data_IF_854256352367
#
_entry.id   IF_854256352367
#
_cell.length_a   1.000
_cell.length_b   1.000
_cell.length_c   1.000
_cell.angle_alpha   90.00
_cell.angle_beta   90.00
_cell.angle_gamma   90.00
#
_symmetry.space_group_name_H-M   'P 1'
#
loop_
_entity.id
_entity.type
_entity.pdbx_description
1 polymer ?
#
# COMPACT_ATOMS: atom_id res chain seq x y z
N UNK A 1 24.18 21.79 -9.96
CA UNK A 1 22.74 22.53 -9.66
C UNK A 1 22.62 22.69 -8.52
N UNK A 2 22.16 23.68 -7.84
CA UNK A 2 22.20 23.93 -6.81
C UNK A 2 20.48 23.57 -5.97
N UNK A 3 20.66 22.29 -5.54
CA UNK A 3 19.12 22.20 -4.57
C UNK A 3 18.61 22.95 -4.06
N UNK A 4 17.03 23.18 -4.27
CA UNK A 4 16.75 24.42 -3.43
C UNK A 4 16.45 24.04 -2.30
N UNK A 5 16.67 24.60 -1.42
CA UNK A 5 15.96 24.44 0.56
C UNK A 5 15.18 23.80 0.61
N UNK A 6 15.06 23.48 1.30
CA UNK A 6 13.89 22.60 2.18
C UNK A 6 12.88 23.09 2.47
N UNK A 7 11.38 23.43 1.88
CA UNK A 7 10.45 24.32 2.48
C UNK A 7 10.46 24.09 3.45
N UNK A 8 10.52 25.30 4.63
CA UNK A 8 9.90 25.45 5.74
C UNK A 8 8.61 25.65 5.94
N UNK A 9 7.22 25.58 5.22
CA UNK A 9 6.47 25.48 4.89
C UNK A 9 5.41 24.10 5.10
N UNK A 10 4.65 23.51 6.27
CA UNK A 10 4.02 22.16 5.99
C UNK A 10 3.69 21.69 4.55
N UNK A 11 2.86 22.58 3.68
CA UNK A 11 1.93 22.49 2.98
C UNK A 11 2.91 22.02 1.56
N UNK A 12 4.10 22.94 1.33
CA UNK A 12 4.97 22.77 0.23
C UNK A 12 5.78 20.89 0.27
N UNK A 13 5.92 21.17 1.88
CA UNK A 13 6.56 19.54 2.06
C UNK A 13 5.68 18.21 2.00
N UNK A 14 3.99 18.81 1.92
CA UNK A 14 3.16 17.74 1.30
C UNK A 14 3.15 17.45 -0.12
N UNK A 15 3.12 18.73 -0.77
CA UNK A 15 2.71 18.80 -1.72
C UNK A 15 4.08 17.57 -2.85
N UNK A 16 5.45 17.87 -1.73
CA UNK A 16 6.81 16.81 -1.99
C UNK A 16 6.60 16.10 -2.04
N UNK A 17 5.51 15.43 -1.17
CA UNK A 17 5.51 13.99 -0.82
C UNK A 17 4.84 13.05 -1.60
N UNK A 18 3.45 13.97 -2.23
CA UNK A 18 2.37 13.71 -3.25
C UNK A 18 3.68 13.86 -4.65
N UNK A 19 4.46 14.73 -5.00
CA UNK A 19 5.48 14.55 -6.06
C UNK A 19 6.46 13.18 -5.45
N UNK A 20 6.61 12.30 -4.77
CA UNK A 20 7.59 11.06 -4.62
C UNK A 20 6.70 9.90 -5.22
N UNK A 21 5.17 9.65 -4.85
CA UNK A 21 5.30 9.00 -5.66
C UNK A 21 4.37 9.45 -7.13
N UNK A 22 4.23 10.37 -7.63
CA UNK A 22 4.67 10.35 -8.90
C UNK A 22 6.25 10.13 -9.57
N UNK A 23 7.25 10.26 -9.11
CA UNK A 23 8.71 9.91 -9.46
C UNK A 23 8.05 8.27 -9.12
N UNK A 24 7.49 7.63 -7.96
CA UNK A 24 6.90 6.66 -8.57
C UNK A 24 6.37 5.89 -9.77
N UNK A 25 5.49 6.31 -9.68
CA UNK A 25 4.80 6.64 -11.09
C UNK A 25 5.69 6.69 -12.46
N UNK A 26 6.94 7.43 -12.24
CA UNK A 26 8.04 7.21 -13.38
C UNK A 26 8.55 6.48 -13.59
N UNK A 27 8.81 5.03 -13.01
CA UNK A 27 9.25 3.86 -12.77
C UNK A 27 8.87 3.15 -13.99
N UNK A 28 7.42 3.55 -14.16
CA UNK A 28 6.60 2.40 -15.17
C UNK A 28 7.39 2.58 -16.72
N UNK A 29 7.93 4.03 -17.12
CA UNK A 29 8.31 4.05 -18.22
C UNK A 29 9.98 4.02 -18.35
N UNK A 30 10.22 3.72 -16.82
CA UNK A 30 12.02 3.19 -16.66
C UNK A 30 12.27 1.82 -16.21
N UNK A 31 11.67 1.14 -15.93
CA UNK A 31 11.57 0.02 -15.38
C UNK A 31 9.93 -0.93 -15.48
N UNK A 32 9.87 -0.74 -17.03
CA UNK A 32 8.35 -1.43 -16.99
C UNK A 32 8.43 -2.98 -16.66
N UNK A 33 9.26 -3.89 -16.89
CA UNK A 33 9.51 -5.24 -16.37
C UNK A 33 9.68 -5.49 -15.21
N UNK A 34 10.25 -4.35 -14.30
CA UNK A 34 10.43 -4.96 -13.05
C UNK A 34 9.20 -4.59 -12.12
N UNK A 35 8.31 -3.24 -12.74
CA UNK A 35 7.02 -2.64 -12.07
C UNK A 35 5.84 -3.80 -12.16
N UNK A 36 5.99 -4.45 -13.61
CA UNK A 36 4.80 -5.24 -14.05
C UNK A 36 4.78 -6.74 -13.33
N UNK A 37 6.04 -7.24 -12.13
CA UNK A 37 6.29 -8.02 -11.35
C UNK A 37 5.23 -7.84 -10.09
N UNK A 38 4.65 -6.77 -10.13
CA UNK A 38 4.48 -6.21 -8.87
C UNK A 38 2.21 -6.49 -9.17
N UNK A 39 2.27 -6.73 -10.65
CA UNK A 39 1.22 -7.31 -10.95
C UNK A 39 0.50 -8.90 -10.89
N UNK A 40 1.83 -9.47 -10.87
CA UNK A 40 1.48 -10.97 -11.16
C UNK A 40 0.65 -11.26 -10.11
N UNK A 41 0.81 -10.91 -8.95
CA UNK A 41 -0.26 -11.60 -7.51
C UNK A 41 -1.43 -11.82 -7.63
N UNK A 42 -1.60 -10.44 -8.16
CA UNK A 42 -3.28 -9.98 -8.58
C UNK A 42 -3.94 -10.86 -9.58
N UNK A 43 -2.84 -10.85 -10.94
CA UNK A 43 -2.92 -11.25 -11.80
C UNK A 43 -3.27 -13.16 -11.79
N UNK A 44 -2.56 -13.82 -10.59
CA UNK A 44 -2.16 -14.80 -10.50
C UNK A 44 -4.11 -15.45 -9.53
N UNK A 45 -4.16 -14.51 -8.83
CA UNK A 45 -5.09 -15.05 -7.95
C UNK A 45 -6.36 -14.45 -8.53
N UNK A 46 -6.70 -13.32 -9.28
CA UNK A 46 -7.56 -13.25 -10.15
C UNK A 46 -7.87 -14.13 -11.02
N UNK A 47 -6.49 -14.58 -11.67
CA UNK A 47 -7.27 -15.67 -12.61
C UNK A 47 -7.95 -17.14 -11.63
N UNK A 48 -6.66 -17.61 -11.01
CA UNK A 48 -7.73 -18.10 -10.30
C UNK A 48 -9.28 -18.28 -9.57
N UNK A 49 -9.38 -17.25 -9.28
CA UNK A 49 -10.96 -16.76 -8.68
C UNK A 49 -11.71 -17.26 -9.35
N UNK A 50 -11.69 -16.04 -11.16
CA UNK A 50 -11.99 -16.22 -12.29
C UNK A 50 -12.06 -17.41 -12.84
N UNK A 51 -11.31 -18.48 -12.71
CA UNK A 51 -11.49 -19.77 -13.02
C UNK A 51 -12.17 -20.51 -12.24
N UNK A 52 -12.37 -20.49 -10.86
CA UNK A 52 -13.16 -21.13 -10.07
C UNK A 52 -14.84 -20.57 -10.37
N UNK A 53 -14.96 -19.16 -10.34
CA UNK A 53 -16.07 -18.63 -11.04
C UNK A 53 -16.73 -19.23 -11.94
N UNK A 54 -16.09 -19.55 -12.88
CA UNK A 54 -16.04 -19.37 -14.46
C UNK A 54 -16.31 -21.41 -14.24
N UNK A 55 -15.95 -22.04 -13.33
CA UNK A 55 -16.52 -23.63 -13.34
C UNK A 55 -17.44 -23.66 -12.54
N UNK A 56 -17.65 -22.70 -11.70
CA UNK A 56 -19.19 -22.89 -10.75
C UNK A 56 -19.90 -22.73 -11.66
N UNK A 57 -19.97 -21.80 -12.80
CA UNK A 57 -20.96 -21.39 -13.37
C UNK A 57 -21.48 -22.27 -14.12
N UNK A 58 -20.73 -23.13 -15.02
CA UNK A 58 -20.32 -24.22 -16.00
C UNK A 58 -21.43 -25.47 -15.05
N UNK A 59 -20.85 -25.54 -13.54
CA UNK A 59 -21.47 -27.08 -13.16
C UNK A 59 -22.68 -26.35 -12.35
N UNK A 60 -22.72 -25.17 -12.38
CA UNK A 60 -24.08 -24.47 -12.02
C UNK A 60 -25.71 -25.50 -11.64
N UNK A 61 -26.35 -25.46 -12.81
CA UNK A 61 -27.35 -26.66 -13.19
C UNK A 61 -27.06 -27.80 -12.39
N UNK A 62 -26.04 -28.49 -12.56
CA UNK A 62 -26.11 -29.70 -12.00
C UNK A 62 -26.34 -29.57 -10.24
N UNK A 63 -25.81 -28.60 -9.96
CA UNK A 63 -25.28 -28.66 -8.29
C UNK A 63 -26.69 -27.86 -7.94
N UNK A 64 -27.52 -26.97 -8.44
CA UNK A 64 -28.72 -26.74 -8.27
C UNK A 64 -29.37 -28.06 -8.43
N UNK A 65 -29.57 -28.81 -9.53
CA UNK A 65 -30.64 -30.08 -9.63
C UNK A 65 -30.04 -30.92 -8.35
N UNK A 66 -29.29 -31.07 -8.45
CA UNK A 66 -28.78 -31.79 -6.86
C UNK A 66 -29.36 -31.12 -5.84
N UNK A 67 -29.17 -29.77 -5.36
CA UNK A 67 -29.21 -29.24 -4.29
C UNK A 67 -31.69 -29.83 -4.13
N UNK A 68 -31.80 -29.26 -5.58
CA UNK A 68 -33.09 -29.41 -5.30
C UNK A 68 -34.15 -30.20 -5.45
N UNK A 69 -33.66 -31.62 -5.51
CA UNK A 69 -33.98 -32.67 -5.60
C UNK A 69 -35.88 -32.90 -5.02
N UNK A 70 -35.97 -32.05 -4.04
CA UNK A 70 -37.01 -32.14 -2.70
C UNK A 70 -38.31 -31.62 -3.65
N UNK A 71 -37.89 -30.66 -4.67
CA UNK A 71 -38.99 -29.81 -5.55
C UNK A 71 -39.16 -30.34 -6.47
N UNK A 72 -38.69 -31.51 -7.53
CA UNK A 72 -39.09 -32.21 -8.49
C UNK A 72 -40.92 -32.50 -8.15
N UNK A 73 -40.91 -32.62 -7.30
CA UNK A 73 -42.53 -32.82 -7.51
C UNK A 73 -43.97 -31.73 -7.30
N UNK A 74 -42.99 -30.52 -7.28
CA UNK A 74 -43.78 -29.21 -7.42
C UNK A 74 -44.03 -28.90 -8.72
N UNK A 75 -44.95 -27.96 -8.50
CA UNK A 75 -45.12 -27.35 -10.29
C UNK A 75 -43.94 -26.33 -11.18
N UNK A 76 -44.26 -26.68 -11.84
CA UNK A 76 -43.00 -25.82 -12.92
C UNK A 76 -41.85 -24.70 -12.65
N UNK A 77 -43.49 -23.42 -12.26
CA UNK A 77 -43.34 -22.33 -12.19
C UNK A 77 -42.40 -22.25 -10.72
N UNK A 78 -42.93 -22.79 -9.74
CA UNK A 78 -42.43 -22.69 -8.36
C UNK A 78 -41.05 -23.85 -8.12
N UNK A 79 -40.58 -24.33 -8.75
CA UNK A 79 -39.74 -25.40 -8.88
C UNK A 79 -38.55 -24.50 -9.78
N UNK A 80 -38.93 -23.92 -10.92
CA UNK A 80 -37.71 -22.81 -11.37
C UNK A 80 -37.61 -21.72 -10.53
N UNK A 81 -38.31 -21.29 -9.80
CA UNK A 81 -38.28 -19.98 -8.90
C UNK A 81 -37.26 -20.10 -7.88
N UNK A 82 -37.30 -21.35 -7.00
CA UNK A 82 -36.37 -21.81 -6.35
C UNK A 82 -35.10 -22.44 -6.75
N UNK A 83 -35.14 -22.51 -7.66
CA UNK A 83 -33.82 -23.36 -8.24
C UNK A 83 -33.10 -22.03 -8.92
N UNK A 84 -33.70 -21.19 -9.44
CA UNK A 84 -33.08 -19.74 -9.71
C UNK A 84 -32.90 -18.96 -9.08
N UNK A 85 -33.43 -19.14 -7.89
CA UNK A 85 -33.11 -18.03 -6.70
C UNK A 85 -31.68 -19.06 -5.81
N UNK A 86 -31.89 -20.47 -5.82
CA UNK A 86 -30.81 -20.82 -5.15
C UNK A 86 -29.37 -21.12 -6.00
N UNK A 87 -30.28 -20.82 -7.76
CA UNK A 87 -28.21 -20.97 -8.32
C UNK A 87 -28.01 -19.32 -8.33
N UNK A 88 -28.61 -18.30 -8.22
CA UNK A 88 -28.64 -16.93 -7.98
C UNK A 88 -27.64 -16.98 -6.41
N UNK A 89 -28.11 -17.22 -5.48
CA UNK A 89 -27.43 -17.03 -4.16
C UNK A 89 -26.03 -17.91 -3.55
N UNK A 90 -25.64 -18.96 -4.51
CA UNK A 90 -24.74 -19.55 -4.64
C UNK A 90 -23.74 -18.69 -5.44
N UNK A 91 -23.82 -18.34 -7.07
CA UNK A 91 -23.37 -17.70 -7.68
C UNK A 91 -22.90 -16.46 -7.01
N UNK A 92 -23.62 -15.27 -6.53
CA UNK A 92 -23.34 -14.12 -5.64
C UNK A 92 -22.99 -14.61 -4.68
N UNK A 93 -22.75 -15.10 -3.78
CA UNK A 93 -22.04 -15.72 -2.56
C UNK A 93 -20.55 -15.64 -3.36
N UNK A 94 -20.31 -16.87 -4.18
CA UNK A 94 -19.63 -17.33 -4.93
C UNK A 94 -18.55 -15.86 -5.02
N UNK A 95 -19.08 -15.29 -5.91
CA UNK A 95 -18.60 -13.33 -6.33
C UNK A 95 -18.25 -13.05 -5.15
N UNK A 96 -19.26 -12.67 -4.57
CA UNK A 96 -19.03 -11.83 -2.67
C UNK A 96 -17.16 -12.74 -2.12
N UNK A 97 -17.69 -13.98 -1.89
CA UNK A 97 -16.37 -14.74 -1.81
C UNK A 97 -15.27 -14.48 -2.10
N UNK A 98 -15.25 -14.61 -3.70
CA UNK A 98 -14.05 -14.25 -4.73
C UNK A 98 -13.66 -12.67 -4.21
N UNK A 99 -14.10 -11.96 -3.98
CA UNK A 99 -13.89 -10.17 -4.07
C UNK A 99 -13.42 -10.19 -2.69
N UNK A 100 -13.76 -10.75 -1.49
CA UNK A 100 -13.23 -10.51 0.02
C UNK A 100 -11.91 -11.63 -0.07
N UNK A 101 -11.81 -12.46 -0.67
CA UNK A 101 -10.93 -13.52 -0.72
C UNK A 101 -9.33 -13.14 -1.44
N UNK A 102 -10.05 -12.28 -2.79
CA UNK A 102 -8.81 -11.20 -3.50
C UNK A 102 -7.68 -10.98 -3.27
N UNK A 103 -8.49 -9.88 -2.15
CA UNK A 103 -7.23 -8.99 -1.61
C UNK A 103 -6.70 -9.55 -0.66
N UNK A 104 -6.54 -10.45 0.45
CA UNK A 104 -6.21 -11.42 1.41
C UNK A 104 -4.78 -12.23 0.42
N UNK A 105 -5.54 -12.78 -0.34
CA UNK A 105 -4.89 -13.92 -1.37
C UNK A 105 -3.93 -13.15 -1.81
N UNK A 106 -3.92 -11.71 -2.58
CA UNK A 106 -3.11 -11.31 -3.51
C UNK A 106 -2.16 -10.97 -2.32
N UNK A 107 -2.24 -10.18 -1.04
CA UNK A 107 -1.69 -9.24 -0.37
C UNK A 107 -0.14 -10.69 0.59
N UNK A 108 -1.01 -12.01 0.35
CA UNK A 108 -0.10 -12.88 0.89
C UNK A 108 0.82 -13.37 -0.24
N UNK A 109 0.69 -13.56 -1.64
CA UNK A 109 1.37 -13.71 -2.44
C UNK A 109 1.97 -12.87 -3.23
N UNK A 110 2.12 -11.42 -2.40
CA UNK A 110 2.59 -10.63 -2.76
C UNK A 110 3.95 -9.80 -2.67
N UNK A 111 4.39 -10.11 -1.18
CA UNK A 111 5.46 -9.66 -0.94
C UNK A 111 6.55 -9.61 -1.59
N UNK A 112 7.13 -11.10 -2.38
CA UNK A 112 8.46 -11.14 -2.93
C UNK A 112 8.52 -10.61 -4.19
N UNK A 113 7.12 -10.00 -4.67
CA UNK A 113 7.49 -8.89 -5.70
C UNK A 113 7.31 -8.28 -5.30
N UNK A 114 7.03 -7.47 -4.83
CA UNK A 114 7.09 -5.77 -4.03
C UNK A 114 8.76 -6.06 -3.64
N UNK A 115 9.10 -6.83 -3.53
CA UNK A 115 11.00 -7.10 -2.60
C UNK A 115 11.83 -6.34 -4.27
N UNK A 116 11.31 -7.35 -5.19
CA UNK A 116 12.36 -7.27 -6.40
C UNK A 116 11.86 -5.84 -6.88
N UNK A 117 10.46 -5.34 -7.01
CA UNK A 117 10.64 -4.20 -7.27
C UNK A 117 11.44 -2.99 -6.45
N UNK A 118 11.04 -3.26 -5.22
CA UNK A 118 12.17 -2.29 -4.84
C UNK A 118 13.93 -2.66 -4.99
N UNK A 119 14.17 -3.90 -4.57
CA UNK A 119 15.70 -3.74 -5.69
C UNK A 119 16.02 -3.46 -6.92
N UNK A 120 15.33 -3.79 -7.60
CA UNK A 120 15.08 -3.06 -9.25
C UNK A 120 15.07 -1.16 -8.80
N UNK A 121 14.43 -0.71 -8.21
CA UNK A 121 14.64 0.77 -7.80
C UNK A 121 15.71 1.08 -7.38
N UNK A 122 15.85 0.66 -6.38
CA UNK A 122 17.51 0.83 -5.57
C UNK A 122 18.37 0.77 -6.14
N UNK A 123 18.60 -0.12 -6.92
CA UNK A 123 19.77 -0.26 -7.93
C UNK A 123 19.95 0.57 -9.39
N UNK A 124 18.56 0.94 -9.75
CA UNK A 124 18.32 2.31 -10.36
C UNK A 124 18.67 3.65 -10.11
N UNK A 125 18.44 3.69 -8.89
CA UNK A 125 19.20 4.87 -8.14
C UNK A 125 20.66 5.41 -7.77
N UNK A 126 20.95 4.12 -7.60
CA UNK A 126 22.23 3.82 -7.36
C UNK A 126 22.81 3.29 -5.59
N UNK A 127 23.66 2.38 -5.41
CA UNK A 127 23.97 3.24 -3.76
C UNK A 127 22.87 2.18 -3.12
N UNK A 128 22.30 0.42 -3.75
CA UNK A 128 21.69 0.07 -3.20
C UNK A 128 22.26 -0.79 -1.98
N UNK A 129 21.55 -0.81 -0.78
CA UNK A 129 22.21 -1.53 0.19
C UNK A 129 22.68 -2.86 -0.01
N UNK A 130 23.45 -3.58 0.82
CA UNK A 130 23.80 -4.79 0.84
C UNK A 130 22.77 -5.82 0.25
N UNK A 131 23.05 -7.06 0.28
CA UNK A 131 21.65 -8.27 0.47
C UNK A 131 21.91 -8.53 1.44
N UNK A 132 20.85 -7.94 2.84
CA UNK A 132 20.14 -8.25 3.78
C UNK A 132 19.31 -9.37 3.41
N UNK A 133 19.26 -10.56 4.65
CA UNK A 133 18.40 -11.36 4.77
C UNK A 133 17.09 -10.89 5.37
N UNK A 134 16.16 -10.17 4.65
CA UNK A 134 15.30 -9.63 5.30
C UNK A 134 14.46 -10.24 5.94
N UNK A 135 14.50 -11.08 6.64
CA UNK A 135 13.55 -11.97 7.49
C UNK A 135 12.07 -12.18 7.22
N UNK A 136 11.68 -12.81 6.53
CA UNK A 136 10.28 -12.71 5.88
C UNK A 136 9.13 -12.99 7.38
N UNK A 137 10.07 -13.78 8.82
CA UNK A 137 9.61 -13.96 9.66
C UNK A 137 9.44 -12.56 10.95
N UNK A 138 10.28 -11.65 10.54
CA UNK A 138 10.53 -10.29 11.12
C UNK A 138 8.95 -9.18 11.06
N UNK A 139 8.84 -9.65 10.02
CA UNK A 139 7.17 -9.09 8.85
C UNK A 139 6.09 -9.33 10.12
N UNK A 140 5.79 -10.50 10.41
CA UNK A 140 4.41 -11.13 11.14
C UNK A 140 4.03 -10.59 13.02
N UNK A 141 5.56 -9.92 13.27
CA UNK A 141 5.46 -9.44 14.39
C UNK A 141 5.08 -8.29 14.56
N UNK A 142 5.39 -7.49 13.69
CA UNK A 142 5.11 -6.20 12.84
C UNK A 142 3.72 -6.03 12.36
N UNK A 143 3.05 -6.55 11.80
CA UNK A 143 1.41 -7.14 11.56
C UNK A 143 0.63 -7.00 12.55
N UNK A 144 0.88 -7.08 13.83
CA UNK A 144 -0.37 -7.30 14.85
C UNK A 144 -0.29 -5.64 15.14
N UNK A 145 0.88 -4.95 15.06
CA UNK A 145 0.61 -3.72 15.48
C UNK A 145 0.09 -2.58 14.18
N UNK A 146 0.15 -3.18 13.11
CA UNK A 146 -0.25 -2.56 11.72
C UNK A 146 -1.96 -2.58 11.91
N UNK A 147 -2.15 -3.79 11.93
CA UNK A 147 -4.12 -4.29 12.26
C UNK A 147 -4.12 -3.53 13.58
N UNK A 148 -3.88 -3.63 14.40
CA UNK A 148 -4.72 -2.73 15.98
C UNK A 148 -4.63 -1.05 15.47
N UNK A 149 -3.45 -0.56 14.99
CA UNK A 149 -3.30 1.10 14.48
C UNK A 149 -4.55 0.92 13.15
N UNK A 150 -4.43 0.37 12.23
CA UNK A 150 -5.42 0.15 11.53
C UNK A 150 -7.09 -0.07 11.50
N UNK A 151 -7.23 -0.53 12.61
CA UNK A 151 -8.37 -0.60 13.53
C UNK A 151 -8.72 0.35 14.44
N UNK A 152 -7.81 1.07 14.86
CA UNK A 152 -8.13 2.04 15.61
C UNK A 152 -8.61 3.39 14.96
N UNK A 153 -7.87 3.44 13.50
CA UNK A 153 -8.14 4.38 12.74
C UNK A 153 -9.42 4.44 11.98
N UNK A 154 -10.10 3.09 11.42
CA UNK A 154 -11.39 2.72 11.02
C UNK A 154 -12.35 2.98 12.07
N UNK A 155 -12.18 2.98 13.33
CA UNK A 155 -12.72 3.05 14.77
C UNK A 155 -13.10 4.69 14.66
N UNK A 156 -11.77 5.39 14.61
CA UNK A 156 -11.80 7.11 14.49
C UNK A 156 -12.44 7.46 13.41
N UNK A 157 -12.81 7.40 12.00
CA UNK A 157 -13.03 7.02 10.98
C UNK A 157 -14.95 7.15 11.08
N UNK A 158 -15.22 5.72 11.70
CA UNK A 158 -16.46 5.55 11.49
C UNK A 158 -17.27 5.95 12.12
N UNK A 159 -16.79 6.78 13.81
CA UNK A 159 -17.29 7.66 14.63
C UNK A 159 -17.62 9.01 14.15
N UNK A 160 -16.50 9.43 13.61
CA UNK A 160 -16.71 10.60 12.84
C UNK A 160 -17.79 10.04 11.44
N UNK A 161 -17.68 9.62 10.99
CA UNK A 161 -18.75 9.12 10.35
C UNK A 161 -20.35 8.68 10.07
N UNK A 162 -20.57 8.84 11.62
CA UNK A 162 -22.17 8.98 12.45
C UNK A 162 -22.40 10.32 12.33
N UNK A 163 -21.59 11.08 12.31
CA UNK A 163 -22.08 12.89 12.64
C UNK A 163 -23.34 12.98 11.49
N UNK A 164 -23.77 13.45 11.50
CA UNK A 164 -25.55 13.30 10.94
C UNK A 164 -24.74 14.76 9.69
N UNK A 165 -25.39 14.58 8.25
CA UNK A 165 -24.84 15.65 6.90
C UNK A 165 -23.64 15.44 6.89
N UNK A 166 -22.76 15.32 7.56
CA UNK A 166 -21.12 16.15 7.58
C UNK A 166 -20.06 14.71 7.66
N UNK A 167 -20.54 14.05 9.12
CA UNK A 167 -20.01 12.64 9.22
C UNK A 167 -19.43 11.75 8.28
N UNK A 168 -20.22 11.74 6.99
CA UNK A 168 -19.89 10.93 5.94
C UNK A 168 -18.16 11.37 5.50
N UNK A 169 -18.23 12.71 4.63
CA UNK A 169 -17.56 12.94 4.24
C UNK A 169 -16.45 13.32 5.24
N UNK A 170 -16.60 13.71 5.90
CA UNK A 170 -15.08 13.83 7.29
C UNK A 170 -14.76 12.67 7.72
N UNK A 171 -15.54 11.58 7.93
CA UNK A 171 -14.89 9.88 7.86
C UNK A 171 -14.37 9.38 7.05
N UNK A 172 -14.81 10.02 5.89
CA UNK A 172 -13.61 9.19 4.28
C UNK A 172 -12.78 10.29 4.31
N UNK A 173 -12.17 11.40 4.91
CA UNK A 173 -11.25 12.06 4.39
C UNK A 173 -10.10 11.99 5.78
N UNK A 174 -11.32 11.51 6.94
CA UNK A 174 -10.19 11.28 8.09
C UNK A 174 -9.51 9.49 8.27
N UNK A 175 -10.08 8.85 7.14
CA UNK A 175 -9.85 7.57 7.12
C UNK A 175 -8.49 7.11 5.81
N UNK A 176 -9.13 8.37 5.21
CA UNK A 176 -7.86 8.57 3.72
C UNK A 176 -6.74 9.20 4.26
N UNK A 177 -6.57 9.93 5.36
CA UNK A 177 -5.36 10.35 5.84
C UNK A 177 -4.50 9.22 7.01
N UNK A 178 -5.63 8.98 8.17
CA UNK A 178 -5.11 8.01 8.97
C UNK A 178 -4.47 6.34 8.13
N UNK A 179 -4.92 6.29 7.12
CA UNK A 179 -4.62 4.98 6.60
C UNK A 179 -3.29 5.32 5.44
N UNK A 180 -3.51 6.41 4.91
CA UNK A 180 -2.29 7.20 4.37
C UNK A 180 -0.90 7.11 4.76
N UNK A 181 -1.33 7.92 6.13
CA UNK A 181 -0.47 7.73 7.12
C UNK A 181 0.46 6.46 7.54
N UNK A 182 -0.43 5.50 7.58
CA UNK A 182 -0.27 4.25 8.45
C UNK A 182 0.29 3.26 6.97
N UNK A 183 -0.29 3.68 5.76
CA UNK A 183 1.02 3.26 4.55
C UNK A 183 1.82 3.68 4.18
N UNK A 184 2.46 4.79 4.02
CA UNK A 184 3.37 5.30 4.41
C UNK A 184 4.48 5.15 5.22
N UNK A 185 3.79 5.04 6.63
CA UNK A 185 5.00 4.07 7.41
C UNK A 185 5.43 2.50 6.78
N UNK A 186 4.43 2.07 6.84
CA UNK A 186 4.78 0.78 6.64
C UNK A 186 5.92 0.49 5.36
N UNK A 187 5.44 1.26 3.79
CA UNK A 187 6.17 1.35 2.77
C UNK A 187 7.40 1.73 2.80
N UNK A 188 7.78 2.94 4.25
CA UNK A 188 8.95 3.46 3.66
C UNK A 188 9.77 2.69 4.99
N UNK A 189 9.43 2.31 5.81
CA UNK A 189 9.69 1.14 7.17
C UNK A 189 11.16 -0.08 5.94
N UNK A 190 10.65 -0.65 5.20
CA UNK A 190 11.16 -1.58 4.64
C UNK A 190 12.62 -0.99 4.17
N UNK A 191 12.55 0.30 3.42
CA UNK A 191 13.80 0.90 2.90
C UNK A 191 14.83 1.53 4.03
N UNK A 192 13.91 2.27 4.49
CA UNK A 192 14.70 2.42 5.97
C UNK A 192 15.64 1.37 7.05
N UNK A 193 15.21 0.29 7.44
CA UNK A 193 15.53 -0.58 8.09
C UNK A 193 16.34 -1.35 7.03
N UNK A 194 16.15 -1.40 5.74
CA UNK A 194 17.59 -1.99 5.02
C UNK A 194 18.62 -0.86 4.69
N UNK A 195 18.69 0.06 5.04
CA UNK A 195 19.89 0.99 6.01
C UNK A 195 20.15 1.13 7.09
N UNK A 196 19.96 0.05 8.17
CA UNK A 196 20.09 -0.29 9.39
C UNK A 196 19.67 0.69 10.62
N UNK A 197 18.96 1.69 9.94
CA UNK A 197 18.15 2.80 10.42
C UNK A 197 17.29 1.88 11.88
N UNK A 198 17.36 1.87 13.44
CA UNK A 198 16.49 1.31 14.46
C UNK A 198 14.89 2.21 14.48
N UNK A 199 14.36 1.82 14.88
CA UNK A 199 13.16 2.11 15.66
C UNK A 199 13.21 3.60 15.94
N UNK A 200 13.81 4.32 16.92
CA UNK A 200 14.80 5.18 17.04
C UNK A 200 14.67 6.05 16.18
N UNK A 201 15.68 6.37 15.33
CA UNK A 201 16.12 6.76 14.17
C UNK A 201 14.81 7.16 13.01
N UNK A 202 14.20 5.97 13.04
CA UNK A 202 13.17 5.72 11.95
C UNK A 202 12.02 6.82 12.51
N UNK A 203 11.60 6.78 13.97
CA UNK A 203 10.66 7.48 14.34
C UNK A 203 10.89 8.89 14.07
N UNK A 204 12.41 9.38 14.59
CA UNK A 204 12.52 11.15 14.47
C UNK A 204 12.49 11.85 13.13
N UNK A 205 13.21 10.68 12.62
CA UNK A 205 13.23 11.02 10.78
C UNK A 205 12.16 11.52 10.12
N UNK A 206 10.47 10.15 10.71
CA UNK A 206 9.57 10.88 10.10
C UNK A 206 8.70 11.67 10.71
N UNK A 207 9.19 11.70 12.43
CA UNK A 207 8.62 13.01 12.72
C UNK A 207 9.10 14.70 12.34
N UNK A 208 10.57 14.68 11.88
CA UNK A 208 10.88 15.87 11.13
C UNK A 208 10.00 16.21 9.98
N UNK A 209 9.77 15.05 9.18
CA UNK A 209 8.97 14.85 8.03
C UNK A 209 8.00 14.81 7.46
N UNK A 210 6.83 15.07 9.01
CA UNK A 210 5.58 14.51 8.78
C UNK A 210 4.45 14.61 7.68
N UNK A 211 4.55 16.17 7.26
CA UNK A 211 3.75 16.97 6.59
C UNK A 211 4.08 15.57 5.14
N UNK A 212 5.27 15.68 4.37
CA UNK A 212 6.04 14.64 3.56
C UNK A 212 5.63 14.06 3.22
N UNK A 213 5.62 12.86 4.31
CA UNK A 213 5.47 11.33 4.65
C UNK A 213 3.70 11.12 4.58
N UNK A 214 3.07 12.06 5.01
CA UNK A 214 1.52 12.45 5.15
C UNK A 214 0.97 12.63 3.61
N UNK A 215 1.71 13.31 2.92
CA UNK A 215 1.33 13.57 1.51
C UNK A 215 1.26 12.39 0.65
N UNK A 216 2.59 11.67 0.51
CA UNK A 216 2.63 10.54 -0.19
C UNK A 216 2.09 9.48 0.38
N UNK A 217 1.52 9.21 1.38
CA UNK A 217 0.66 8.59 2.05
C UNK A 217 -0.75 8.55 1.50
N UNK A 218 -1.29 9.86 1.90
CA UNK A 218 -2.79 10.06 1.56
C UNK A 218 -2.77 9.84 0.11
N UNK A 219 -1.57 10.49 -0.94
CA UNK A 219 -1.57 10.30 -2.54
C UNK A 219 -1.92 8.77 -3.25
N UNK A 220 -0.89 7.65 -2.21
CA UNK A 220 -0.82 6.40 -2.23
C UNK A 220 -2.56 5.51 -1.88
N UNK A 221 -2.88 6.36 -1.10
CA UNK A 221 -4.40 5.63 -0.13
C UNK A 221 -5.44 6.18 -1.51
N UNK A 222 -5.42 7.39 -1.95
CA UNK A 222 -6.40 7.89 -2.68
C UNK A 222 -6.40 7.27 -4.32
N UNK A 223 -5.35 6.44 -4.69
CA UNK A 223 -5.16 5.92 -5.74
C UNK A 223 -5.74 4.34 -5.63
N UNK A 224 -5.30 3.91 -4.50
CA UNK A 224 -5.98 2.64 -4.10
C UNK A 224 -7.32 2.85 -3.91
N UNK A 225 -7.98 4.22 -3.64
CA UNK A 225 -9.39 4.13 -3.45
C UNK A 225 -9.83 3.65 -5.17
N UNK A 226 -9.19 3.89 -6.16
CA UNK A 226 -9.99 3.98 -7.41
C UNK A 226 -9.92 2.21 -7.83
N UNK A 227 -10.85 2.30 -8.47
CA UNK A 227 -11.01 0.51 -8.63
C UNK A 227 -9.87 0.00 -9.54
N UNK A 228 -9.02 -1.11 -9.17
CA UNK A 228 -8.00 -1.60 -9.92
C UNK A 228 -6.66 -0.41 -9.25
N UNK A 229 -7.34 0.35 -8.88
CA UNK A 229 -5.99 1.43 -8.62
C UNK A 229 -5.15 1.07 -7.97
N UNK A 230 -5.52 0.09 -6.66
CA UNK A 230 -4.01 -0.72 -5.61
C UNK A 230 -3.31 -1.29 -6.65
N UNK A 231 -3.88 -2.41 -7.01
CA UNK A 231 -3.05 -3.68 -8.05
C UNK A 231 -2.18 -2.56 -9.35
N UNK A 232 -2.66 -1.38 -9.80
CA UNK A 232 -1.37 -0.61 -10.72
C UNK A 232 -0.62 0.46 -9.72
N UNK A 233 -1.25 1.10 -8.79
CA UNK A 233 -0.44 1.87 -8.40
C UNK A 233 0.55 1.55 -6.92
N UNK A 234 0.24 0.17 -6.57
CA UNK A 234 0.98 -0.31 -5.45
C UNK A 234 2.50 -0.51 -5.67
N UNK A 235 3.05 -1.11 -7.27
CA UNK A 235 4.59 -1.32 -7.82
C UNK A 235 5.32 0.17 -7.80
N UNK A 236 4.08 1.65 -8.19
CA UNK A 236 4.56 2.99 -7.95
C UNK A 236 4.40 3.24 -6.76
N UNK A 237 4.11 2.87 -5.62
CA UNK A 237 3.58 3.22 -4.08
C UNK A 237 5.40 2.67 -3.60
N UNK A 238 6.01 1.56 -3.79
CA UNK A 238 7.30 1.03 -3.35
C UNK A 238 7.80 1.70 -4.40
N UNK A 239 7.85 1.76 -5.52
CA UNK A 239 9.20 2.75 -5.93
C UNK A 239 9.10 4.18 -5.79
N UNK A 240 8.19 4.59 -4.96
CA UNK A 240 7.95 6.23 -4.72
C UNK A 240 8.47 5.91 -3.42
N UNK A 241 8.27 4.96 -2.16
CA UNK A 241 8.36 4.94 -0.90
C UNK A 241 9.88 4.74 -0.84
N UNK A 242 10.84 4.28 -1.95
CA UNK A 242 12.13 3.97 -2.08
C UNK A 242 12.93 5.61 -2.23
N UNK A 243 12.12 6.00 -2.84
CA UNK A 243 12.43 7.50 -3.28
C UNK A 243 12.48 8.49 -2.44
N UNK A 244 11.08 8.14 -1.56
CA UNK A 244 11.00 9.39 -0.55
C UNK A 244 11.87 8.77 0.51
N UNK A 245 11.89 8.09 1.10
CA UNK A 245 12.99 7.41 2.07
C UNK A 245 14.40 7.95 1.56
N UNK A 246 15.19 7.83 0.43
CA UNK A 246 16.76 8.20 0.68
C UNK A 246 16.55 9.86 0.64
N UNK A 247 15.85 10.32 -0.09
CA UNK A 247 15.39 11.86 -0.24
C UNK A 247 15.30 12.31 1.18
N UNK A 248 14.71 11.76 1.87
CA UNK A 248 14.72 12.17 3.55
C UNK A 248 15.90 11.53 3.92
N UNK A 249 16.97 10.65 3.88
CA UNK A 249 18.23 10.44 4.95
C UNK A 249 19.02 11.08 4.40
N UNK A 250 18.78 11.83 2.81
CA UNK A 250 19.78 12.77 2.07
C UNK A 250 19.70 14.11 2.86
N UNK A 251 18.73 14.91 3.08
CA UNK A 251 18.27 16.02 3.37
C UNK A 251 18.67 16.00 5.06
N UNK A 252 18.44 14.69 5.83
CA UNK A 252 19.08 14.85 7.06
C UNK A 252 20.40 14.61 7.27
N UNK A 253 21.25 14.22 6.60
CA UNK A 253 22.39 13.78 6.07
C UNK A 253 23.07 15.41 5.78
N UNK A 254 22.48 16.02 4.88
CA UNK A 254 23.27 17.31 4.78
C UNK A 254 22.87 18.68 5.95
N UNK A 255 21.74 18.11 6.86
CA UNK A 255 21.45 18.83 8.34
C UNK A 255 22.58 18.61 8.74
N UNK A 256 22.92 17.69 9.33
CA UNK A 256 24.08 17.25 10.48
C UNK A 256 25.43 17.52 9.54
N UNK A 257 25.89 17.90 8.27
CA UNK A 257 27.33 18.40 8.12
C UNK A 257 26.77 20.03 8.21
N UNK A 258 26.04 20.54 8.38
CA UNK A 258 25.73 21.78 8.95
C UNK A 258 26.06 22.43 10.04
N UNK A 259 26.15 21.75 10.88
CA UNK A 259 26.47 21.80 12.39
C UNK A 259 27.98 23.08 12.67
N UNK A 260 27.84 24.17 12.87
CA UNK A 260 29.01 25.17 12.75
C UNK A 260 29.94 24.61 13.62
N UNK A 261 30.02 23.72 14.69
CA UNK A 261 30.93 23.08 15.68
C UNK A 261 32.43 22.68 15.20
N UNK A 262 32.56 22.48 13.83
CA UNK A 262 33.47 22.03 13.06
C UNK A 262 34.45 22.89 12.49
N UNK A 263 34.16 24.26 12.44
CA UNK A 263 35.14 25.19 12.01
C UNK A 263 36.45 25.03 12.91
N UNK A 264 37.20 24.69 11.27
CA UNK A 264 39.33 24.74 11.96
C UNK A 264 39.29 25.62 12.92
N UNK A 265 39.81 25.67 14.23
CA UNK A 265 40.01 26.74 14.88
C UNK A 265 41.60 27.60 14.22
N UNK A 266 40.92 28.93 13.28
CA UNK A 266 41.84 29.63 12.87
C UNK A 266 43.00 29.76 13.67
N UNK A 267 44.31 29.28 12.97
CA UNK A 267 45.74 29.37 13.35
C UNK A 267 45.98 31.29 13.91
N UNK A 268 45.75 31.53 15.21
CA UNK A 268 46.38 33.05 15.13
C UNK A 268 47.60 33.00 14.85
N UNK A 269 48.14 33.26 13.93
CA UNK A 269 49.42 33.90 13.79
C UNK A 269 49.37 35.56 13.84
N UNK A 270 50.34 36.13 14.61
CA UNK A 270 50.57 37.51 14.55
C UNK A 270 51.04 38.01 15.97
N UNK A 271 52.06 38.36 16.17
CA UNK A 271 53.40 38.77 16.99
C UNK A 271 53.04 39.39 18.61
#
# INVERSE_FOLDING_TARGET
MTTPAAPRHPLASFFRGVGDLGRGFAFWGRLPGAMALGLIPAAIVGALLLGGIITLAVFLGDIVTALTGFADTWSDFFAGLVRFGIGAAILGGAIVLAVVSFTALTLLVGDPFYERIWRSVEGHLGDAPPESDYGFWRSVGDSIGLILRGLVAAIIAGLIGLIPLVGTALGAVVAAFLTGWLLADELTSRALVARGLDAAARRALRRDNRARVLGFGVATQLCFLVPLGAVLAMPAAVAGSTVLARTLLDAHAAAGHTDPSTAPAGRRNGA
#
